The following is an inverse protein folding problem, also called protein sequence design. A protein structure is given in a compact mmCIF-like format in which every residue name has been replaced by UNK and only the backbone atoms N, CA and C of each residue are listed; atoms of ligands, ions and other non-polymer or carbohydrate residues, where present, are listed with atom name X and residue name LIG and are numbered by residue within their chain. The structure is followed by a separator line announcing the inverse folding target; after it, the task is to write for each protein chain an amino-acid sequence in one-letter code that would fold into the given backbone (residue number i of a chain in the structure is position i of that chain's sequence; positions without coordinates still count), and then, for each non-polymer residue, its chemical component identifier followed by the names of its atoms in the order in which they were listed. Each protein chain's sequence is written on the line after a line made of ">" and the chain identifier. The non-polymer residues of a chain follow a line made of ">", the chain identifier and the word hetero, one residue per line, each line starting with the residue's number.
data_IF_502122419136
#
_entry.id   IF_502122419136
#
_cell.length_a   1.000
_cell.length_b   1.000
_cell.length_c   1.000
_cell.angle_alpha   90.00
_cell.angle_beta   90.00
_cell.angle_gamma   90.00
#
_symmetry.space_group_name_H-M   'P 1'
#
loop_
_entity.id
_entity.type
_entity.pdbx_description
1 polymer ?
#
# COMPACT_ATOMS: atom_id res chain seq x y z
N UNK A 1 -3.80 15.07 48.76
CA UNK A 1 -3.68 13.66 47.97
C UNK A 1 -4.90 13.47 48.70
N UNK A 2 -6.12 13.46 47.85
CA UNK A 2 -7.12 12.67 48.66
C UNK A 2 -6.99 11.20 47.89
N UNK A 3 -6.84 10.46 48.62
CA UNK A 3 -6.79 8.73 48.55
C UNK A 3 -8.42 8.77 47.73
N UNK A 4 -8.49 8.57 46.78
CA UNK A 4 -9.76 7.96 46.23
C UNK A 4 -9.37 6.23 46.43
N UNK A 5 -10.27 6.10 47.31
CA UNK A 5 -10.50 4.62 47.70
C UNK A 5 -11.18 3.81 46.92
N UNK A 6 -10.53 3.61 45.56
CA UNK A 6 -11.63 2.88 44.63
C UNK A 6 -11.20 1.18 44.82
N UNK A 7 -12.63 0.55 45.87
CA UNK A 7 -11.90 -0.85 46.87
C UNK A 7 -12.59 -1.48 45.73
N UNK A 8 -12.63 -1.61 44.84
CA UNK A 8 -13.00 -2.74 43.68
C UNK A 8 -12.43 -2.66 42.07
N UNK A 9 -11.77 -3.15 41.55
CA UNK A 9 -11.18 -3.44 39.99
C UNK A 9 -12.23 -3.50 39.39
N UNK A 10 -13.56 -3.35 39.42
CA UNK A 10 -14.30 -3.08 38.39
C UNK A 10 -15.74 -2.44 38.75
N UNK A 11 -16.58 -2.05 37.94
CA UNK A 11 -17.48 -0.82 37.99
C UNK A 11 -18.87 -1.23 37.01
N UNK A 12 -19.69 -2.11 37.46
CA UNK A 12 -21.06 -1.84 36.41
C UNK A 12 -21.31 -0.51 35.86
N UNK A 13 -21.66 -1.16 34.51
CA UNK A 13 -21.55 0.23 33.49
C UNK A 13 -23.32 0.81 33.54
N UNK A 14 -23.95 0.05 33.78
CA UNK A 14 -25.24 0.78 34.47
C UNK A 14 -25.48 1.01 35.62
N UNK A 15 -24.63 1.63 36.49
CA UNK A 15 -24.64 2.02 37.44
C UNK A 15 -23.66 3.16 37.40
N UNK A 16 -22.63 3.66 36.60
CA UNK A 16 -22.19 4.91 36.07
C UNK A 16 -21.76 4.58 34.63
N UNK A 17 -22.52 5.06 33.77
CA UNK A 17 -21.98 5.02 32.13
C UNK A 17 -21.15 6.30 31.76
N UNK A 18 -20.36 6.00 31.15
CA UNK A 18 -19.89 7.20 30.59
C UNK A 18 -20.17 7.50 29.65
N UNK A 19 -19.67 8.72 28.41
CA UNK A 19 -20.10 8.98 27.31
C UNK A 19 -19.77 8.24 25.95
N UNK A 20 -18.72 7.04 26.35
CA UNK A 20 -18.77 6.30 25.27
C UNK A 20 -19.50 4.97 25.36
N UNK A 21 -19.75 4.44 26.13
CA UNK A 21 -21.26 3.86 26.57
C UNK A 21 -22.24 4.16 25.79
N UNK A 22 -22.85 5.40 26.41
CA UNK A 22 -24.48 5.78 25.93
C UNK A 22 -24.20 6.16 24.13
N UNK A 23 -23.22 6.17 23.61
CA UNK A 23 -23.10 6.55 22.03
C UNK A 23 -22.90 4.55 21.65
N UNK A 24 -22.15 3.86 22.71
CA UNK A 24 -22.45 2.23 22.88
C UNK A 24 -24.02 1.86 22.44
N UNK A 25 -24.22 2.40 23.16
CA UNK A 25 -25.78 1.43 23.66
C UNK A 25 -26.74 2.23 22.42
N UNK A 26 -26.71 3.47 22.10
CA UNK A 26 -27.52 4.07 21.01
C UNK A 26 -26.72 3.57 19.56
N UNK A 27 -25.99 2.76 19.41
CA UNK A 27 -25.56 2.16 18.13
C UNK A 27 -25.81 0.98 18.09
N UNK A 28 -26.16 -0.05 19.16
CA UNK A 28 -25.96 -1.53 19.37
C UNK A 28 -27.51 -1.74 19.78
N UNK A 29 -28.04 -1.22 20.62
CA UNK A 29 -29.12 -1.34 21.69
C UNK A 29 -28.21 -1.35 23.56
N UNK A 30 -29.80 -1.43 24.38
CA UNK A 30 -28.94 -1.39 25.63
C UNK A 30 -28.24 -3.25 25.64
N UNK A 31 -27.34 -3.76 26.04
CA UNK A 31 -27.28 -4.61 26.81
C UNK A 31 -27.88 -5.46 27.93
N UNK A 32 -27.67 -6.59 28.11
CA UNK A 32 -28.11 -6.89 29.08
C UNK A 32 -27.70 -7.27 30.33
N UNK A 33 -26.22 -7.24 30.53
CA UNK A 33 -25.59 -7.00 31.47
C UNK A 33 -24.40 -6.47 30.41
N UNK A 34 -23.80 -5.35 31.42
CA UNK A 34 -22.02 -4.87 31.01
C UNK A 34 -21.49 -4.21 32.42
N UNK A 35 -20.41 -4.47 32.27
CA UNK A 35 -18.86 -4.35 33.62
C UNK A 35 -17.52 -3.79 32.33
N UNK A 36 -16.99 -2.94 33.67
CA UNK A 36 -15.73 -2.97 33.28
C UNK A 36 -14.93 -3.55 34.35
N UNK A 37 -13.82 -3.80 33.74
CA UNK A 37 -12.61 -4.73 34.28
C UNK A 37 -11.63 -3.20 34.27
N UNK A 38 -10.95 -3.16 35.16
CA UNK A 38 -10.19 -1.88 35.60
C UNK A 38 -8.60 -2.38 36.31
N UNK A 39 -7.90 -1.58 36.14
CA UNK A 39 -6.40 -1.57 37.00
C UNK A 39 -5.73 -2.63 36.85
N UNK A 40 -5.86 -3.37 35.48
CA UNK A 40 -4.91 -4.66 35.13
C UNK A 40 -3.24 -3.66 35.35
N UNK A 41 -2.23 -4.69 35.78
CA UNK A 41 -1.58 -3.99 35.65
C UNK A 41 -0.72 -3.38 34.59
N UNK A 42 0.13 -2.40 34.98
CA UNK A 42 0.69 -1.80 33.78
C UNK A 42 1.48 -3.12 33.04
N UNK A 43 1.75 -2.76 31.56
CA UNK A 43 2.52 -3.96 30.77
C UNK A 43 1.91 -4.96 31.04
N UNK A 44 0.75 -5.35 31.14
CA UNK A 44 0.47 -6.60 31.92
C UNK A 44 -1.11 -7.08 31.22
N UNK A 45 -1.46 -7.96 30.86
CA UNK A 45 -2.84 -8.92 29.93
C UNK A 45 -3.49 -9.26 31.00
N UNK A 46 -3.13 -10.03 32.15
CA UNK A 46 -3.30 -10.82 33.35
C UNK A 46 -4.50 -10.32 34.11
N UNK A 47 -5.61 -11.37 34.34
CA UNK A 47 -6.71 -10.77 35.42
C UNK A 47 -5.90 -11.26 36.59
N UNK A 48 -6.62 -10.25 37.54
CA UNK A 48 -6.60 -10.16 39.13
C UNK A 48 -8.02 -10.60 39.21
N UNK A 49 -7.77 -11.12 40.86
CA UNK A 49 -8.81 -12.23 41.30
C UNK A 49 -10.34 -11.41 41.10
N UNK A 50 -10.31 -10.01 41.58
CA UNK A 50 -11.05 -8.86 41.38
C UNK A 50 -12.22 -9.02 40.22
N UNK A 51 -11.11 -9.57 38.87
CA UNK A 51 -11.73 -9.29 37.52
C UNK A 51 -12.67 -10.29 37.52
N UNK A 52 -12.07 -11.73 38.34
CA UNK A 52 -12.86 -13.01 37.86
C UNK A 52 -13.83 -13.02 38.83
N UNK A 53 -13.93 -12.33 40.14
CA UNK A 53 -15.35 -12.01 40.76
C UNK A 53 -16.01 -11.17 40.26
N UNK A 54 -15.56 -10.54 39.16
CA UNK A 54 -16.49 -9.31 38.52
C UNK A 54 -17.43 -9.86 37.69
N UNK A 55 -16.56 -10.63 36.88
CA UNK A 55 -17.01 -11.07 35.58
C UNK A 55 -18.30 -12.58 35.99
N UNK A 56 -18.00 -13.04 37.52
CA UNK A 56 -18.78 -14.50 37.83
C UNK A 56 -20.19 -13.30 38.26
N UNK A 57 -20.16 -12.31 38.61
CA UNK A 57 -20.87 -11.68 39.55
C UNK A 57 -22.09 -10.68 38.35
N UNK A 58 -21.45 -10.24 37.42
CA UNK A 58 -22.03 -9.13 36.10
C UNK A 58 -22.07 -9.68 35.30
N UNK A 59 -21.82 -10.43 35.01
CA UNK A 59 -22.01 -11.35 33.64
C UNK A 59 -22.20 -12.99 33.46
N UNK A 60 -21.70 -13.74 34.39
CA UNK A 60 -22.14 -15.39 34.52
C UNK A 60 -23.35 -15.60 35.27
N UNK A 61 -23.53 -14.66 36.35
CA UNK A 61 -24.50 -15.13 37.05
C UNK A 61 -26.13 -14.63 36.91
N UNK A 62 -26.30 -13.39 35.97
CA UNK A 62 -27.39 -12.71 34.90
C UNK A 62 -27.28 -13.98 33.62
N UNK A 63 -26.38 -14.42 32.71
CA UNK A 63 -26.51 -15.24 31.60
C UNK A 63 -26.49 -16.72 31.63
N UNK A 64 -26.18 -17.23 33.25
CA UNK A 64 -26.25 -18.54 33.16
C UNK A 64 -27.72 -19.45 32.84
N UNK A 65 -28.64 -18.75 32.56
CA UNK A 65 -30.08 -19.33 31.99
C UNK A 65 -30.43 -18.98 31.24
N UNK A 66 -29.62 -17.84 30.43
CA UNK A 66 -30.40 -17.53 28.69
C UNK A 66 -29.45 -18.36 27.82
N UNK A 67 -30.20 -18.44 26.61
CA UNK A 67 -29.66 -19.06 25.83
C UNK A 67 -29.45 -18.08 24.31
N UNK A 68 -29.13 -18.06 23.59
CA UNK A 68 -28.54 -16.83 22.46
C UNK A 68 -28.52 -15.78 22.60
N UNK A 69 -26.86 -15.64 23.05
CA UNK A 69 -26.16 -14.04 23.26
C UNK A 69 -25.07 -14.11 22.98
N UNK A 70 -24.40 -12.57 22.58
CA UNK A 70 -23.49 -12.18 22.03
C UNK A 70 -22.53 -11.60 22.67
N UNK A 71 -21.11 -11.35 23.11
CA UNK A 71 -20.52 -10.23 24.18
C UNK A 71 -19.48 -9.85 22.91
N UNK A 72 -19.67 -8.85 23.23
CA UNK A 72 -18.16 -7.10 22.82
C UNK A 72 -17.62 -7.49 23.94
N UNK A 73 -16.38 -6.71 23.46
CA UNK A 73 -15.03 -7.11 24.32
C UNK A 73 -14.69 -5.44 23.75
N UNK A 74 -14.29 -4.22 24.66
CA UNK A 74 -13.23 -2.92 23.92
C UNK A 74 -12.71 -2.88 24.71
N UNK A 75 -10.83 -3.00 24.61
CA UNK A 75 -9.79 -3.08 25.09
C UNK A 75 -9.49 -1.63 25.12
N UNK A 76 -9.01 -1.11 26.43
CA UNK A 76 -7.96 0.23 26.88
C UNK A 76 -6.72 -0.30 26.92
N UNK A 77 -5.98 0.92 26.73
CA UNK A 77 -4.69 0.91 27.53
C UNK A 77 -4.30 2.47 28.10
N UNK A 78 -3.72 2.53 28.66
CA UNK A 78 -2.75 4.14 29.61
C UNK A 78 -2.34 4.68 28.32
N UNK A 79 -1.82 5.56 28.34
CA UNK A 79 -0.69 6.91 27.82
C UNK A 79 0.63 6.53 27.56
N UNK A 80 0.89 4.99 28.57
CA UNK A 80 2.13 4.74 29.03
C UNK A 80 2.35 3.97 27.37
N UNK A 81 3.75 4.51 26.77
CA UNK A 81 4.10 3.71 25.71
C UNK A 81 3.55 3.86 24.15
N UNK A 82 4.43 3.44 23.35
CA UNK A 82 4.00 3.10 22.12
C UNK A 82 2.41 2.83 21.42
N UNK A 83 1.72 3.57 20.47
CA UNK A 83 0.44 3.37 20.36
C UNK A 83 -0.13 2.43 19.44
N UNK A 84 1.49 1.11 18.99
CA UNK A 84 0.96 -0.02 18.08
C UNK A 84 0.85 -0.67 19.40
N UNK A 85 2.03 -1.10 20.38
CA UNK A 85 2.32 -1.59 21.56
C UNK A 85 0.77 -1.20 22.46
N UNK A 86 0.26 -0.58 22.41
CA UNK A 86 -0.75 -0.08 23.27
C UNK A 86 -2.28 -0.39 22.62
N UNK A 87 -2.37 -0.31 21.51
CA UNK A 87 -2.83 -1.14 20.48
C UNK A 87 -2.89 -2.98 20.81
N UNK A 88 -1.80 -3.64 20.73
CA UNK A 88 -1.65 -5.17 21.02
C UNK A 88 -1.94 -5.59 22.15
N UNK A 89 -1.83 -4.59 22.90
CA UNK A 89 -2.13 -5.33 24.61
C UNK A 89 -3.15 -5.28 25.22
N UNK A 90 -4.18 -3.70 24.87
CA UNK A 90 -6.04 -4.02 24.93
C UNK A 90 -6.41 -4.82 24.00
N UNK A 91 -5.32 -5.77 22.68
CA UNK A 91 -6.11 -6.56 22.33
C UNK A 91 -5.77 -8.05 23.10
N UNK A 92 -5.25 -8.23 23.73
CA UNK A 92 -4.27 -9.33 24.63
C UNK A 92 -5.05 -9.66 26.12
N UNK A 93 -5.63 -8.01 26.69
CA UNK A 93 -6.13 -7.94 27.62
C UNK A 93 -7.83 -8.55 27.38
N UNK A 94 -8.17 -8.23 26.38
CA UNK A 94 -9.82 -8.68 25.54
C UNK A 94 -9.71 -10.19 25.52
N UNK A 95 -8.49 -10.84 25.25
CA UNK A 95 -8.53 -12.72 25.18
C UNK A 95 -8.19 -13.10 26.47
N UNK A 96 -7.84 -12.55 27.31
CA UNK A 96 -7.71 -13.62 28.66
C UNK A 96 -9.19 -12.99 28.96
N UNK A 97 -10.32 -11.77 28.87
CA UNK A 97 -11.43 -11.86 29.87
C UNK A 97 -12.18 -12.81 28.75
N UNK A 98 -11.70 -13.16 27.37
CA UNK A 98 -12.68 -13.86 26.38
C UNK A 98 -12.12 -15.53 26.91
N UNK A 99 -11.35 -15.41 27.57
CA UNK A 99 -10.56 -16.97 28.20
C UNK A 99 -11.53 -17.46 29.06
N UNK A 100 -11.57 -16.45 30.23
CA UNK A 100 -12.15 -16.10 31.24
C UNK A 100 -13.43 -17.00 31.49
N UNK A 101 -14.35 -16.34 30.69
CA UNK A 101 -15.67 -16.44 30.32
C UNK A 101 -15.98 -17.76 29.73
N UNK A 102 -15.06 -17.96 28.65
CA UNK A 102 -15.24 -19.51 28.13
C UNK A 102 -14.79 -21.00 28.85
N UNK A 103 -13.72 -20.23 29.23
CA UNK A 103 -12.81 -21.53 29.82
C UNK A 103 -12.65 -21.62 31.57
N UNK A 104 -12.98 -20.49 32.13
CA UNK A 104 -12.71 -20.31 33.46
C UNK A 104 -13.88 -20.90 34.32
N UNK A 105 -13.71 -21.15 35.45
CA UNK A 105 -14.29 -22.00 37.09
C UNK A 105 -15.93 -22.26 36.16
N UNK A 106 -16.10 -21.19 35.75
CA UNK A 106 -17.63 -20.49 35.64
C UNK A 106 -18.23 -20.04 33.98
N UNK A 107 -17.82 -21.46 33.41
CA UNK A 107 -18.21 -21.15 31.67
C UNK A 107 -19.14 -20.62 30.97
N UNK A 108 -19.08 -20.13 30.39
CA UNK A 108 -20.52 -19.62 29.43
C UNK A 108 -21.10 -20.51 28.16
N UNK A 109 -21.82 -20.62 27.85
CA UNK A 109 -21.47 -21.03 25.98
C UNK A 109 -22.14 -19.89 25.11
N UNK A 110 -21.37 -19.02 24.95
CA UNK A 110 -21.49 -17.77 24.21
C UNK A 110 -21.73 -18.05 22.90
N UNK A 111 -22.81 -17.66 21.97
CA UNK A 111 -23.03 -17.64 20.92
C UNK A 111 -21.86 -17.08 19.72
N UNK A 112 -21.26 -15.92 20.30
CA UNK A 112 -20.46 -15.27 18.94
C UNK A 112 -19.54 -14.40 19.91
N UNK A 113 -18.27 -13.89 20.14
CA UNK A 113 -17.65 -12.97 20.29
C UNK A 113 -17.66 -12.24 19.08
N UNK A 114 -18.04 -10.78 18.90
CA UNK A 114 -18.12 -9.84 18.00
C UNK A 114 -16.86 -8.86 17.97
N UNK A 115 -16.77 -8.63 18.45
CA UNK A 115 -15.61 -6.92 18.31
C UNK A 115 -14.70 -7.27 19.64
N UNK A 116 -13.75 -7.71 19.47
CA UNK A 116 -12.16 -7.13 19.71
C UNK A 116 -11.91 -5.74 19.73
N UNK A 117 -12.54 -4.51 19.82
CA UNK A 117 -12.17 -3.25 19.55
C UNK A 117 -10.86 -3.09 20.52
N UNK A 118 -9.85 -2.25 19.86
CA UNK A 118 -8.05 -2.23 20.35
C UNK A 118 -8.45 -0.95 20.12
N UNK A 119 -9.01 -0.30 21.57
CA UNK A 119 -8.69 1.73 21.52
C UNK A 119 -7.52 1.96 21.81
N UNK A 120 -6.73 0.83 22.60
CA UNK A 120 -5.29 1.25 22.67
C UNK A 120 -5.48 2.37 23.86
N UNK A 121 -4.35 3.39 23.88
CA UNK A 121 -4.58 4.61 24.69
C UNK A 121 -5.37 6.13 23.92
N UNK A 122 -5.98 5.52 22.39
CA UNK A 122 -6.78 6.99 21.80
C UNK A 122 -7.49 7.48 22.65
N UNK A 123 -8.42 6.70 23.50
CA UNK A 123 -9.24 7.37 24.50
C UNK A 123 -9.36 7.54 25.66
N UNK A 124 -7.20 7.04 26.32
CA UNK A 124 -7.05 7.77 27.13
C UNK A 124 -7.20 9.62 27.11
N UNK A 125 -7.87 9.55 28.46
CA UNK A 125 -7.64 11.66 28.60
C UNK A 125 -6.53 11.62 29.36
N UNK A 126 -6.04 12.76 29.44
CA UNK A 126 -4.69 13.54 30.09
C UNK A 126 -4.99 13.37 31.68
N UNK A 127 -4.89 12.40 32.28
CA UNK A 127 -4.77 12.19 33.89
C UNK A 127 -2.80 12.65 33.80
N UNK A 128 -2.81 13.08 35.22
CA UNK A 128 -1.26 13.67 35.57
C UNK A 128 -0.62 12.84 35.56
N UNK A 129 -0.24 11.47 35.36
CA UNK A 129 0.70 10.32 35.53
C UNK A 129 0.72 9.44 34.24
N UNK A 130 -0.11 9.69 32.91
CA UNK A 130 -0.09 9.02 31.89
C UNK A 130 -0.70 6.98 32.54
N UNK A 131 -0.46 6.83 33.64
CA UNK A 131 -0.71 5.76 33.59
C UNK A 131 -2.33 5.37 34.68
N UNK A 132 -2.92 5.68 34.54
CA UNK A 132 -4.23 5.74 34.96
C UNK A 132 -5.16 4.17 34.77
N UNK A 133 -5.34 3.37 36.00
CA UNK A 133 -5.70 2.27 36.01
C UNK A 133 -7.18 2.13 35.39
N UNK A 134 -7.82 3.04 35.40
CA UNK A 134 -9.25 2.99 34.65
C UNK A 134 -9.21 3.32 33.59
N UNK A 135 -7.84 3.68 32.88
CA UNK A 135 -7.61 3.46 31.35
C UNK A 135 -6.83 2.06 30.87
N UNK A 136 -6.34 1.29 32.06
CA UNK A 136 -5.87 0.21 31.73
C UNK A 136 -6.93 -0.98 32.11
N UNK A 137 -7.77 -1.18 31.27
CA UNK A 137 -9.37 -1.82 31.15
C UNK A 137 -9.94 -2.75 30.01
N UNK A 138 -10.48 -3.28 30.72
CA UNK A 138 -11.75 -4.07 29.56
C UNK A 138 -13.06 -3.73 29.85
N UNK A 139 -14.58 -3.08 28.82
CA UNK A 139 -15.47 -3.17 28.48
C UNK A 139 -16.10 -4.32 28.37
N UNK A 140 -17.00 -4.98 28.81
CA UNK A 140 -17.71 -6.16 28.27
C UNK A 140 -19.02 -5.77 28.22
N UNK A 141 -20.05 -5.51 26.89
CA UNK A 141 -21.44 -5.41 27.23
C UNK A 141 -21.75 -7.15 26.49
N UNK A 142 -22.45 -7.96 27.15
CA UNK A 142 -23.45 -8.89 26.54
C UNK A 142 -24.64 -8.25 26.13
N UNK A 143 -25.40 -9.09 25.03
CA UNK A 143 -26.78 -8.61 24.51
C UNK A 143 -27.17 -9.89 24.19
N UNK A 144 -28.51 -10.11 24.33
CA UNK A 144 -29.52 -11.03 23.47
C UNK A 144 -29.79 -10.84 22.15
N UNK A 145 -29.98 -12.24 21.48
CA UNK A 145 -30.54 -12.51 19.85
C UNK A 145 -28.94 -12.65 19.40
N UNK A 146 -29.72 -13.12 18.28
CA UNK A 146 -28.39 -13.18 17.22
C UNK A 146 -27.53 -11.37 17.26
N UNK A 147 -26.43 -11.68 16.49
CA UNK A 147 -25.66 -10.69 16.79
C UNK A 147 -26.06 -9.89 15.24
N UNK A 148 -26.16 -8.33 15.28
CA UNK A 148 -26.46 -7.46 14.12
C UNK A 148 -25.32 -7.33 12.96
N UNK A 149 -25.68 -7.81 11.54
CA UNK A 149 -25.22 -8.24 10.72
C UNK A 149 -24.02 -7.39 10.72
N UNK A 150 -22.91 -7.82 10.25
CA UNK A 150 -21.62 -6.97 9.99
C UNK A 150 -21.78 -5.79 8.99
N UNK A 151 -21.42 -4.71 10.07
CA UNK A 151 -21.18 -3.50 8.70
C UNK A 151 -20.28 -3.44 7.64
N UNK A 152 -20.58 -3.91 6.78
CA UNK A 152 -20.18 -4.46 5.43
C UNK A 152 -19.71 -3.24 5.04
N UNK A 153 -18.54 -2.64 5.29
CA UNK A 153 -18.01 -0.62 4.64
C UNK A 153 -18.37 -0.93 3.34
N UNK A 154 -19.02 0.07 2.49
CA UNK A 154 -18.59 -0.42 0.75
C UNK A 154 -17.20 -0.34 0.93
N UNK A 155 -17.07 -1.48 -0.21
CA UNK A 155 -15.49 -1.76 -0.74
C UNK A 155 -14.82 -0.31 -1.66
N UNK A 156 -14.08 -0.17 -1.34
CA UNK A 156 -13.85 1.09 -1.75
C UNK A 156 -13.46 0.79 -3.59
N UNK A 157 -14.50 1.95 -4.54
CA UNK A 157 -14.72 1.81 -5.98
C UNK A 157 -13.54 2.04 -6.11
N UNK A 158 -12.85 1.28 -7.04
CA UNK A 158 -11.34 1.91 -7.65
C UNK A 158 -11.91 2.50 -8.78
N UNK A 159 -11.17 3.38 -9.44
CA UNK A 159 -11.81 4.30 -10.54
C UNK A 159 -11.84 3.61 -11.65
N UNK A 160 -12.21 4.02 -12.80
CA UNK A 160 -12.31 3.35 -14.33
C UNK A 160 -10.73 3.27 -14.87
N UNK A 161 -11.07 2.48 -15.66
CA UNK A 161 -9.37 2.57 -16.15
C UNK A 161 -9.69 3.59 -17.64
N UNK A 162 -8.52 4.35 -17.83
CA UNK A 162 -8.42 5.86 -18.74
C UNK A 162 -7.48 5.12 -19.45
N UNK A 163 -7.94 5.14 -20.78
CA UNK A 163 -6.74 5.27 -22.42
C UNK A 163 -6.13 6.81 -22.64
N UNK A 164 -5.18 6.34 -22.48
CA UNK A 164 -4.15 7.67 -22.99
C UNK A 164 -3.57 7.52 -24.22
N UNK A 165 -2.94 8.34 -25.19
CA UNK A 165 -2.28 8.28 -26.21
C UNK A 165 -1.32 8.65 -25.99
N UNK A 166 0.05 8.46 -26.08
CA UNK A 166 1.16 8.76 -26.53
C UNK A 166 2.45 8.82 -27.60
N UNK A 167 3.06 9.29 -28.12
CA UNK A 167 4.21 9.01 -29.01
C UNK A 167 5.62 8.53 -28.16
N UNK A 168 6.69 8.09 -28.93
CA UNK A 168 7.89 8.05 -28.56
C UNK A 168 8.72 7.87 -29.97
N UNK A 169 9.68 8.52 -30.01
CA UNK A 169 10.51 8.88 -30.90
C UNK A 169 12.23 8.78 -30.04
N UNK A 170 13.24 8.11 -31.10
CA UNK A 170 14.68 7.87 -30.88
C UNK A 170 15.15 9.65 -31.24
N UNK A 171 15.61 10.32 -30.45
CA UNK A 171 16.82 11.42 -30.81
C UNK A 171 18.16 10.75 -31.54
N UNK A 172 18.55 9.76 -30.88
CA UNK A 172 19.62 9.85 -31.28
C UNK A 172 20.55 8.54 -29.92
N UNK A 173 21.64 8.26 -29.99
CA UNK A 173 22.43 7.70 -29.25
C UNK A 173 23.28 6.89 -29.40
N UNK A 174 24.24 6.14 -28.76
CA UNK A 174 25.24 5.14 -28.88
C UNK A 174 24.91 3.90 -28.08
N UNK A 175 25.59 2.80 -28.76
CA UNK A 175 26.16 1.59 -27.76
C UNK A 175 27.39 1.35 -28.00
N UNK A 176 27.94 0.79 -27.14
CA UNK A 176 29.66 0.46 -27.26
C UNK A 176 30.02 -0.63 -26.33
N UNK A 177 30.31 -1.74 -27.17
CA UNK A 177 30.68 -3.17 -26.24
C UNK A 177 31.82 -2.55 -26.06
N UNK A 178 31.89 -3.34 -24.78
CA UNK A 178 33.62 -2.77 -24.05
C UNK A 178 33.97 -4.48 -23.81
N UNK A 179 34.01 -5.59 -24.03
CA UNK A 179 34.26 -6.64 -23.60
C UNK A 179 33.40 -8.11 -25.21
N UNK A 180 33.13 -7.62 -26.29
CA UNK A 180 33.01 -8.37 -27.22
C UNK A 180 31.16 -8.59 -27.05
N UNK A 181 31.00 -9.00 -25.87
CA UNK A 181 29.43 -9.65 -25.35
C UNK A 181 28.65 -8.83 -23.96
N UNK A 182 29.92 -7.92 -23.48
CA UNK A 182 28.78 -6.70 -22.90
C UNK A 182 28.90 -5.22 -23.09
N UNK A 183 28.25 -4.27 -22.91
CA UNK A 183 28.03 -3.07 -23.64
C UNK A 183 27.20 -2.28 -22.75
N UNK A 184 27.19 -0.71 -23.03
CA UNK A 184 26.53 0.22 -22.45
C UNK A 184 26.05 0.62 -23.84
N UNK A 185 24.75 1.05 -23.28
CA UNK A 185 23.68 1.44 -24.07
C UNK A 185 23.41 3.15 -24.05
N UNK A 186 23.65 4.14 -24.52
CA UNK A 186 23.10 5.49 -24.14
C UNK A 186 22.51 6.30 -25.01
N UNK A 187 20.74 5.88 -24.90
CA UNK A 187 19.80 6.91 -26.29
C UNK A 187 19.39 7.81 -25.78
N UNK A 188 18.76 8.96 -26.29
CA UNK A 188 17.78 10.24 -26.31
C UNK A 188 16.71 9.40 -26.71
N UNK A 189 15.55 9.66 -26.16
CA UNK A 189 13.98 9.33 -26.78
C UNK A 189 13.40 10.72 -26.15
N UNK A 190 12.59 11.30 -27.37
CA UNK A 190 11.41 11.96 -26.81
C UNK A 190 9.74 11.72 -26.17
N UNK A 191 9.52 11.41 -26.08
CA UNK A 191 8.21 11.34 -25.51
C UNK A 191 6.93 12.39 -25.39
N UNK A 192 5.88 11.81 -26.22
CA UNK A 192 4.84 13.30 -26.43
C UNK A 192 3.74 12.40 -26.02
N UNK A 193 2.66 13.54 -24.93
CA UNK A 193 1.39 13.03 -24.84
C UNK A 193 1.01 13.95 -26.07
N UNK A 194 -0.52 12.56 -26.69
CA UNK A 194 -0.91 13.32 -27.79
C UNK A 194 -1.83 14.19 -27.77
N UNK A 195 -2.71 14.08 -26.46
CA UNK A 195 -3.75 15.18 -26.43
C UNK A 195 -3.10 16.35 -25.61
N UNK A 196 -2.61 16.48 -24.90
CA UNK A 196 -1.94 18.04 -24.60
C UNK A 196 -1.15 18.83 -25.68
N UNK A 197 -0.11 17.61 -26.71
CA UNK A 197 0.90 18.17 -27.28
C UNK A 197 2.35 18.05 -26.32
N UNK A 198 1.99 18.08 -24.73
CA UNK A 198 3.57 18.07 -24.21
C UNK A 198 4.30 17.32 -24.82
N UNK A 199 5.76 17.26 -24.88
CA UNK A 199 7.16 16.71 -25.29
C UNK A 199 8.14 16.61 -23.62
N UNK A 200 8.62 15.53 -23.73
CA UNK A 200 9.59 15.15 -22.67
C UNK A 200 10.83 14.47 -23.06
N UNK A 201 11.98 15.27 -22.75
CA UNK A 201 13.14 13.95 -23.14
C UNK A 201 13.57 13.28 -22.33
N UNK A 202 14.12 11.77 -22.13
CA UNK A 202 14.94 11.07 -21.59
C UNK A 202 15.80 10.46 -22.10
N UNK A 203 16.81 10.45 -21.04
CA UNK A 203 17.74 9.39 -21.39
C UNK A 203 17.91 8.09 -20.95
N UNK A 204 18.11 7.26 -21.70
CA UNK A 204 18.25 5.67 -21.14
C UNK A 204 19.77 5.54 -21.18
N UNK A 205 19.73 4.72 -20.44
CA UNK A 205 21.20 4.03 -19.57
C UNK A 205 20.88 2.77 -19.78
N UNK A 206 21.47 1.90 -19.86
CA UNK A 206 21.17 0.37 -19.88
C UNK A 206 23.12 -0.40 -20.06
N UNK A 207 22.79 -1.82 -19.56
CA UNK A 207 23.58 -2.60 -19.81
C UNK A 207 23.13 -3.57 -20.92
N UNK A 208 23.94 -3.57 -22.28
CA UNK A 208 23.64 -4.60 -23.11
C UNK A 208 24.26 -5.95 -23.23
N UNK A 209 23.96 -6.53 -23.94
CA UNK A 209 24.54 -8.52 -24.41
C UNK A 209 24.40 -8.14 -25.80
N UNK A 210 25.54 -8.30 -26.39
CA UNK A 210 25.71 -8.77 -27.72
C UNK A 210 25.63 -9.74 -28.25
N UNK A 211 25.44 -10.38 -29.52
CA UNK A 211 25.16 -12.09 -29.78
C UNK A 211 25.54 -11.72 -31.72
N UNK A 212 26.95 -11.92 -32.18
CA UNK A 212 27.13 -12.52 -33.71
C UNK A 212 28.17 -11.35 -33.97
N UNK A 213 29.15 -11.34 -35.05
CA UNK A 213 29.73 -10.20 -35.65
C UNK A 213 31.37 -10.46 -34.76
N UNK A 214 32.34 -10.49 -36.12
CA UNK A 214 33.64 -10.42 -35.89
C UNK A 214 33.90 -8.19 -35.33
N UNK A 215 34.25 -8.40 -34.50
CA UNK A 215 34.63 -7.09 -33.82
C UNK A 215 33.86 -6.10 -32.55
N UNK A 216 34.24 -5.65 -31.97
CA UNK A 216 33.06 -4.69 -30.90
C UNK A 216 32.30 -4.48 -31.54
N UNK A 217 30.83 -4.58 -31.58
CA UNK A 217 30.21 -3.74 -32.02
C UNK A 217 29.87 -2.45 -31.50
N UNK A 218 29.55 -1.02 -31.84
CA UNK A 218 29.66 -0.09 -32.19
C UNK A 218 28.48 0.70 -32.72
N UNK A 219 27.06 0.99 -32.27
CA UNK A 219 25.91 1.54 -33.19
C UNK A 219 26.02 2.99 -32.87
N UNK A 220 25.80 3.98 -33.85
CA UNK A 220 25.41 4.74 -33.84
C UNK A 220 23.64 5.02 -34.64
N UNK A 221 22.85 5.75 -33.35
CA UNK A 221 21.84 6.05 -33.79
C UNK A 221 21.55 7.44 -33.74
N UNK A 222 21.10 8.39 -34.94
CA UNK A 222 19.89 9.34 -35.52
C UNK A 222 18.58 9.35 -35.16
N UNK A 223 17.80 10.68 -35.42
CA UNK A 223 16.73 10.79 -34.91
C UNK A 223 15.76 10.21 -35.66
N UNK A 224 14.75 8.88 -35.37
CA UNK A 224 13.63 8.51 -36.37
C UNK A 224 12.21 9.44 -35.84
N UNK A 225 11.48 9.04 -36.82
CA UNK A 225 9.81 9.01 -36.75
C UNK A 225 9.36 8.67 -35.33
N UNK A 226 7.84 9.69 -35.54
CA UNK A 226 7.03 9.21 -33.84
C UNK A 226 6.84 8.23 -34.40
N UNK A 227 6.44 6.93 -33.38
CA UNK A 227 5.75 5.90 -33.04
C UNK A 227 4.95 5.99 -32.27
N UNK A 228 3.39 5.74 -32.74
CA UNK A 228 2.08 6.08 -31.32
C UNK A 228 2.11 4.65 -31.10
N UNK A 229 2.16 5.13 -29.42
CA UNK A 229 1.24 3.71 -28.43
C UNK A 229 0.12 3.97 -27.37
N UNK A 230 -0.12 3.48 -26.65
CA UNK A 230 -1.35 3.92 -25.67
C UNK A 230 -1.39 3.25 -24.65
N UNK A 231 -1.53 3.96 -23.30
CA UNK A 231 -1.68 3.46 -21.81
C UNK A 231 -2.85 3.31 -21.43
N UNK A 232 -2.86 2.05 -20.34
CA UNK A 232 -4.04 1.78 -19.24
C UNK A 232 -4.11 1.96 -18.38
N UNK A 233 -4.61 2.93 -17.40
CA UNK A 233 -4.41 3.10 -15.88
C UNK A 233 -5.31 3.65 -15.36
N UNK A 234 -5.53 3.30 -14.19
CA UNK A 234 -6.45 4.20 -12.89
C UNK A 234 -6.61 5.61 -12.80
N UNK A 235 -5.53 6.14 -13.26
CA UNK A 235 -4.79 7.32 -12.94
C UNK A 235 -4.28 8.32 -14.35
N UNK A 236 -4.31 9.21 -14.35
CA UNK A 236 -4.40 9.74 -15.77
C UNK A 236 -2.60 10.47 -15.26
N UNK A 237 -1.98 9.33 -16.72
CA UNK A 237 -0.62 9.55 -16.46
C UNK A 237 0.27 10.80 -17.18
N UNK A 238 0.81 11.72 -16.60
CA UNK A 238 1.99 12.96 -16.56
C UNK A 238 3.37 12.30 -17.81
N UNK A 239 3.60 13.00 -18.07
CA UNK A 239 5.26 12.59 -18.86
C UNK A 239 6.59 12.48 -17.85
N UNK A 240 6.24 12.81 -16.73
CA UNK A 240 7.01 12.84 -15.48
C UNK A 240 7.03 11.58 -14.44
N UNK A 241 6.19 10.36 -15.16
CA UNK A 241 5.26 9.08 -14.92
C UNK A 241 6.46 7.95 -15.47
N UNK A 242 6.97 8.88 -16.47
CA UNK A 242 8.05 7.59 -17.16
C UNK A 242 9.34 7.92 -16.93
N UNK A 243 9.52 8.68 -15.89
CA UNK A 243 11.09 8.65 -15.42
C UNK A 243 11.02 7.91 -14.20
N UNK A 244 12.30 7.47 -14.64
CA UNK A 244 12.76 5.98 -13.27
C UNK A 244 11.80 4.97 -14.05
N UNK A 245 11.82 4.56 -15.50
CA UNK A 245 10.64 3.44 -16.06
C UNK A 245 12.11 2.42 -16.35
N UNK A 246 11.79 1.27 -15.96
CA UNK A 246 12.92 0.39 -16.45
C UNK A 246 12.31 -0.32 -17.97
N UNK A 247 13.17 -0.15 -18.43
CA UNK A 247 12.77 -0.61 -20.34
C UNK A 247 13.80 -1.44 -21.18
N UNK A 248 13.73 -2.58 -21.59
CA UNK A 248 14.52 -3.21 -22.28
C UNK A 248 14.36 -2.63 -24.05
N UNK A 249 15.80 -2.74 -24.43
CA UNK A 249 16.14 -2.55 -25.93
C UNK A 249 16.26 -3.47 -26.74
N UNK A 250 15.96 -3.91 -27.54
CA UNK A 250 16.62 -4.72 -28.52
C UNK A 250 17.21 -3.93 -29.85
N UNK A 251 18.24 -4.02 -30.57
CA UNK A 251 18.46 -3.92 -32.17
C UNK A 251 19.23 -4.84 -32.26
N UNK A 252 18.42 -4.79 -33.46
CA UNK A 252 18.45 -6.22 -34.99
C UNK A 252 19.76 -5.50 -36.09
N UNK A 253 20.43 -6.47 -36.15
CA UNK A 253 21.20 -6.12 -37.29
C UNK A 253 21.27 -5.39 -38.32
N UNK A 254 22.00 -4.65 -38.78
CA UNK A 254 21.21 -3.88 -40.29
C UNK A 254 22.14 -2.96 -40.51
N UNK A 255 21.83 -2.17 -41.89
CA UNK A 255 22.57 -0.28 -41.68
C UNK A 255 21.32 0.45 -41.98
N UNK A 256 21.77 1.37 -41.48
CA UNK A 256 20.49 2.71 -41.71
C UNK A 256 21.37 3.76 -42.86
N UNK A 257 20.37 4.55 -43.05
CA UNK A 257 21.15 4.89 -44.15
C UNK A 257 20.16 6.25 -44.59
N UNK A 258 20.07 7.43 -43.85
CA UNK A 258 18.65 8.18 -43.47
C UNK A 258 17.53 7.78 -43.00
N UNK A 259 16.51 7.74 -43.60
CA UNK A 259 15.07 7.05 -43.42
C UNK A 259 14.98 5.80 -44.06
N UNK A 260 15.95 5.54 -44.49
CA UNK A 260 15.43 4.07 -44.85
C UNK A 260 16.34 3.36 -44.38
N UNK A 261 15.93 2.26 -42.95
CA UNK A 261 16.64 1.53 -42.46
C UNK A 261 16.66 0.11 -43.37
N UNK A 262 17.85 -0.53 -43.19
CA UNK A 262 17.91 -2.23 -43.99
C UNK A 262 18.12 -3.18 -42.73
N UNK A 263 17.12 -3.56 -42.22
CA UNK A 263 17.01 -4.78 -41.01
C UNK A 263 17.60 -4.12 -40.11
N UNK A 264 17.93 -2.42 -39.36
CA UNK A 264 18.54 -1.96 -38.41
C UNK A 264 17.21 -0.98 -37.69
N UNK A 265 16.05 -1.92 -36.72
CA UNK A 265 15.28 -1.37 -36.25
C UNK A 265 15.70 -1.30 -34.41
N UNK A 266 14.81 -0.87 -33.74
CA UNK A 266 15.00 -0.38 -32.43
C UNK A 266 13.62 -0.82 -31.92
N UNK A 267 13.27 -1.85 -30.81
CA UNK A 267 12.21 -2.73 -30.35
C UNK A 267 12.63 -2.05 -28.28
N UNK A 268 11.86 -1.44 -28.16
CA UNK A 268 11.90 -0.84 -27.22
C UNK A 268 10.42 -1.31 -26.43
N UNK A 269 10.66 -2.70 -25.44
CA UNK A 269 9.74 -2.86 -24.64
C UNK A 269 9.70 -2.66 -23.18
N UNK A 270 8.57 -2.20 -22.57
CA UNK A 270 8.98 -1.48 -21.43
C UNK A 270 7.88 -2.30 -20.54
N UNK A 271 9.03 -2.83 -19.30
CA UNK A 271 8.69 -3.45 -18.18
C UNK A 271 8.37 -2.94 -17.54
N UNK A 272 7.33 -3.68 -16.79
CA UNK A 272 6.09 -3.34 -15.40
C UNK A 272 7.59 -3.20 -14.15
N UNK A 273 7.36 -1.82 -14.05
CA UNK A 273 8.20 -1.42 -12.42
C UNK A 273 7.83 -2.29 -11.65
N UNK A 274 8.50 -3.13 -10.96
CA UNK A 274 7.97 -3.82 -9.93
C UNK A 274 8.34 -2.81 -8.37
N UNK A 275 9.23 -1.93 -8.63
CA UNK A 275 9.82 -1.06 -7.57
C UNK A 275 9.27 0.01 -7.03
N UNK A 276 8.45 0.56 -7.64
CA UNK A 276 8.03 2.32 -7.28
C UNK A 276 6.66 2.56 -7.74
N UNK A 277 6.48 3.63 -7.11
CA UNK A 277 4.71 3.76 -6.76
C UNK A 277 3.47 3.18 -7.52
N UNK A 278 2.42 3.41 -6.81
CA UNK A 278 0.87 2.58 -7.35
C UNK A 278 0.57 3.18 -8.83
N UNK A 279 1.40 4.23 -9.40
CA UNK A 279 0.76 4.61 -10.84
C UNK A 279 0.95 3.46 -11.73
N UNK A 280 2.52 3.25 -11.67
CA UNK A 280 2.89 2.40 -13.17
C UNK A 280 2.33 0.96 -12.63
N UNK A 281 2.10 0.34 -11.54
CA UNK A 281 1.60 -1.49 -11.58
C UNK A 281 0.42 -1.39 -12.33
N UNK A 282 -0.37 -0.67 -11.84
CA UNK A 282 -1.59 -1.04 -12.50
C UNK A 282 -1.91 -0.44 -14.54
N UNK A 283 -0.46 0.36 -14.81
CA UNK A 283 -0.64 0.67 -16.25
C UNK A 283 0.06 -0.37 -17.52
N UNK A 284 -0.64 -0.52 -17.96
CA UNK A 284 -0.85 -1.63 -19.60
C UNK A 284 0.07 -0.47 -20.67
N UNK A 285 0.79 -0.66 -21.23
CA UNK A 285 1.34 -0.03 -22.49
C UNK A 285 1.26 -0.99 -23.63
N UNK A 286 0.36 -0.78 -24.78
CA UNK A 286 0.01 -1.40 -26.26
C UNK A 286 0.35 -0.57 -27.13
N UNK A 287 0.88 -0.81 -28.28
CA UNK A 287 2.02 -2.14 -28.03
C UNK A 287 2.90 -2.24 -26.77
N UNK A 288 2.95 -3.09 -25.86
CA UNK A 288 4.63 -2.60 -25.09
C UNK A 288 5.59 -3.40 -25.57
N UNK A 289 6.04 -3.67 -26.93
CA UNK A 289 7.05 -3.40 -27.77
C UNK A 289 6.96 -2.73 -28.79
N UNK A 290 7.65 -1.38 -29.26
CA UNK A 290 7.30 -0.43 -29.87
C UNK A 290 8.51 -0.37 -30.86
N UNK A 291 8.42 -0.50 -32.22
CA UNK A 291 9.31 -0.70 -33.28
C UNK A 291 9.53 1.17 -33.50
N UNK A 292 11.33 1.14 -33.24
CA UNK A 292 11.95 2.84 -33.54
C UNK A 292 12.79 2.65 -35.06
N UNK A 293 12.28 3.24 -35.92
CA UNK A 293 13.41 3.44 -36.54
C UNK A 293 14.44 4.56 -36.67
N UNK A 294 15.69 4.44 -37.41
CA UNK A 294 16.83 5.50 -36.70
C UNK A 294 17.20 6.13 -37.88
N UNK A 295 17.08 7.78 -38.28
CA UNK A 295 17.84 8.05 -39.35
C UNK A 295 19.03 8.22 -39.13
N UNK A 296 20.36 8.14 -39.97
CA UNK A 296 21.32 8.53 -39.79
C UNK A 296 22.65 7.23 -40.56
N UNK A 297 23.88 6.96 -40.32
CA UNK A 297 24.67 6.14 -41.12
C UNK A 297 25.20 5.26 -39.47
N UNK A 298 24.35 4.27 -39.23
CA UNK A 298 23.95 3.31 -38.15
C UNK A 298 24.63 1.71 -38.70
N UNK A 299 25.74 1.33 -37.90
CA UNK A 299 26.76 -0.07 -38.57
C UNK A 299 26.31 -0.89 -37.20
N UNK A 300 25.50 -1.95 -37.59
CA UNK A 300 25.01 -2.75 -36.40
C UNK A 300 25.03 -4.07 -37.20
N UNK A 301 26.56 -4.94 -36.76
CA UNK A 301 26.73 -6.16 -37.12
C UNK A 301 26.39 -7.24 -35.76
N UNK A 302 25.71 -7.24 -34.94
CA UNK A 302 25.39 -7.72 -33.86
C UNK A 302 23.58 -7.83 -33.41
N UNK A 303 23.33 -8.62 -32.96
CA UNK A 303 22.13 -8.52 -32.57
C UNK A 303 22.28 -7.93 -30.52
N UNK A 304 21.59 -6.36 -30.34
CA UNK A 304 22.00 -6.60 -29.05
C UNK A 304 20.57 -6.01 -28.18
N UNK A 305 20.63 -6.90 -27.07
CA UNK A 305 19.66 -6.44 -26.03
C UNK A 305 20.38 -5.87 -24.80
N UNK A 306 19.38 -4.81 -24.30
CA UNK A 306 19.43 -4.04 -23.18
C UNK A 306 18.94 -3.99 -22.05
N UNK A 307 18.89 -3.59 -20.70
CA UNK A 307 18.03 -3.19 -20.15
C UNK A 307 18.42 -2.54 -19.12
N UNK A 308 17.87 -1.11 -18.98
CA UNK A 308 18.18 0.16 -18.74
C UNK A 308 16.97 0.75 -18.15
N UNK A 309 17.20 2.23 -17.76
CA UNK A 309 16.40 3.15 -16.86
C UNK A 309 16.10 4.29 -17.82
N UNK A 310 15.25 4.35 -18.12
CA UNK A 310 14.35 6.14 -18.59
C UNK A 310 15.10 7.05 -17.59
N UNK A 311 15.68 7.86 -17.95
CA UNK A 311 15.83 9.34 -16.65
C UNK A 311 15.30 10.65 -17.65
N UNK A 312 14.03 11.37 -17.25
CA UNK A 312 14.02 12.65 -17.70
C UNK A 312 14.72 13.96 -17.19
N UNK A 313 15.46 14.30 -18.62
CA UNK A 313 16.49 15.45 -18.41
C UNK A 313 15.50 16.58 -19.45
N UNK A 314 16.33 17.78 -19.45
CA UNK A 314 15.83 18.88 -20.04
C UNK A 314 16.34 18.20 -21.71
N UNK A 315 15.33 18.75 -22.32
CA UNK A 315 15.42 18.54 -24.07
C UNK A 315 16.54 19.21 -24.65
N UNK A 316 17.75 18.56 -24.89
CA UNK A 316 18.37 19.65 -25.30
C UNK A 316 18.11 20.34 -27.23
N UNK A 317 18.53 21.51 -26.92
CA UNK A 317 18.24 22.45 -27.91
C UNK A 317 18.14 21.90 -29.63
N UNK A 318 16.93 21.58 -29.94
CA UNK A 318 17.19 21.08 -31.55
C UNK A 318 17.29 22.20 -32.49
N UNK A 319 18.72 22.14 -33.31
CA UNK A 319 19.42 23.07 -33.85
C UNK A 319 18.70 22.89 -34.91
N UNK A 320 17.69 21.77 -35.38
CA UNK A 320 17.22 21.47 -36.87
C UNK A 320 15.59 22.58 -36.46
N UNK A 321 14.97 23.04 -35.53
CA UNK A 321 13.90 23.58 -35.22
C UNK A 321 14.38 25.11 -34.96
N UNK A 322 13.12 26.33 -35.77
CA UNK A 322 13.80 27.02 -35.96
C UNK A 322 13.36 27.82 -34.44
N UNK A 323 14.50 28.95 -34.31
CA UNK A 323 14.12 29.49 -32.23
C UNK A 323 12.77 30.22 -32.31
N UNK A 324 11.90 30.73 -33.45
CA UNK A 324 10.85 30.69 -32.90
C UNK A 324 9.60 29.79 -32.84
N UNK A 325 9.95 28.81 -32.94
CA UNK A 325 9.00 27.32 -32.74
C UNK A 325 9.02 26.95 -31.38
#
# INVERSE_FOLDING_TARGET
>A
MTKVDYKFDFENIFDNPDAEDEKYFAGNGMPVCALRLYNFITGDDKLIENHKLGIYKYIFLPLRSQVDYWINLVGYASKIGDRGYNSDLSIRRCVEVQREILTGRNKLNVAEFRKKVARGSDASTDAADDDFGYWRSVKIYAHKGAPPPPNIEPKPVLPAFITQKFAIKMVGGRSISIFKMFGRDNYLFKIKNMETFDTACFFYAGTSVAAGGPGSPVSIAGSGDWVPFTTSSRFKLALKDFNELNIALAQQPGISAGSNSVFGNFMVDFQQNKNKQFAVRETSINPSTIIISADGMGFSTALTASNGNLKMMDCPRDLSEPDWA
#
